data_IF_725687654496
#
_entry.id   IF_725687654496
#
_cell.length_a   1.000
_cell.length_b   1.000
_cell.length_c   1.000
_cell.angle_alpha   90.00
_cell.angle_beta   90.00
_cell.angle_gamma   90.00
#
_symmetry.space_group_name_H-M   'P 1'
#
loop_
_entity.id
_entity.type
_entity.pdbx_description
1 polymer ?
#
# COMPACT_ATOMS: atom_id res chain seq x y z
N UNK A 1 0.27 -21.93 2.13
CA UNK A 1 -0.97 -21.23 2.92
C UNK A 1 -1.56 -19.88 1.86
N UNK A 2 -2.55 -19.92 2.15
CA UNK A 2 -3.34 -18.48 1.77
C UNK A 2 -3.09 -16.88 2.89
N UNK A 3 -1.95 -16.13 2.49
CA UNK A 3 -2.33 -15.22 3.27
C UNK A 3 -3.39 -14.39 3.58
N UNK A 4 -3.67 -13.96 4.67
CA UNK A 4 -4.72 -13.08 5.32
C UNK A 4 -4.45 -11.87 4.83
N UNK A 5 -5.21 -11.18 4.63
CA UNK A 5 -5.24 -9.15 4.49
C UNK A 5 -4.65 -9.03 5.96
N UNK A 6 -4.92 -9.39 7.07
CA UNK A 6 -4.68 -9.39 8.44
C UNK A 6 -3.16 -9.80 8.64
N UNK A 7 -2.68 -10.34 7.63
CA UNK A 7 -1.52 -11.32 7.96
C UNK A 7 -0.35 -10.32 7.23
N UNK A 8 -0.24 -10.15 5.80
CA UNK A 8 -0.41 -9.00 5.50
C UNK A 8 0.19 -7.76 6.17
N UNK A 9 -1.20 -7.25 6.33
CA UNK A 9 -1.22 -5.89 7.11
C UNK A 9 -0.20 -6.21 8.35
N UNK A 10 -0.26 -7.14 9.72
CA UNK A 10 0.73 -7.13 10.49
C UNK A 10 2.06 -7.39 9.67
N UNK A 11 2.86 -7.77 9.19
CA UNK A 11 4.39 -7.93 8.46
C UNK A 11 4.41 -6.48 7.65
N UNK A 12 3.68 -5.84 7.11
CA UNK A 12 3.85 -4.52 6.60
C UNK A 12 4.13 -3.41 7.84
N UNK A 13 3.07 -3.38 8.90
CA UNK A 13 3.36 -3.02 10.09
C UNK A 13 4.40 -3.31 10.56
N UNK A 14 5.12 -4.22 10.86
CA UNK A 14 6.32 -4.48 11.82
C UNK A 14 7.70 -3.75 10.58
N UNK A 15 7.18 -4.09 9.13
CA UNK A 15 8.30 -3.28 8.89
C UNK A 15 8.75 -1.55 8.63
N UNK A 16 6.85 -1.14 9.30
CA UNK A 16 7.10 0.47 9.09
C UNK A 16 7.62 0.76 10.56
N UNK A 17 7.45 0.15 11.82
CA UNK A 17 7.83 0.17 12.99
C UNK A 17 9.29 0.48 13.05
N UNK A 18 9.86 -0.52 12.38
CA UNK A 18 11.35 -1.02 12.10
C UNK A 18 11.79 0.40 11.65
N UNK A 19 11.28 1.03 10.60
CA UNK A 19 11.76 2.14 10.34
C UNK A 19 11.61 3.65 10.56
N UNK A 20 10.97 3.22 12.19
CA UNK A 20 10.36 4.40 12.62
C UNK A 20 9.04 5.83 12.57
N UNK A 21 8.44 4.93 11.20
CA UNK A 21 6.71 5.24 10.64
C UNK A 21 6.13 5.19 11.85
N UNK A 22 5.09 5.95 12.03
CA UNK A 22 3.65 6.26 13.14
C UNK A 22 3.05 5.76 11.93
N UNK A 23 2.23 5.34 12.12
CA UNK A 23 0.92 4.14 11.17
C UNK A 23 -0.50 4.72 11.69
N UNK A 24 -1.68 4.26 11.11
CA UNK A 24 -3.05 3.81 11.09
C UNK A 24 -3.55 3.21 10.48
N UNK A 25 -4.04 1.93 11.17
CA UNK A 25 -4.86 1.01 10.36
C UNK A 25 -6.33 1.13 10.71
N UNK A 26 -6.61 1.13 9.09
CA UNK A 26 -8.24 2.18 9.00
C UNK A 26 -8.43 3.09 8.87
N UNK A 27 -7.12 4.41 8.06
CA UNK A 27 -7.63 5.43 8.27
C UNK A 27 -8.86 6.20 7.66
N UNK A 28 -9.62 6.93 7.93
CA UNK A 28 -10.72 7.43 7.43
C UNK A 28 -10.73 9.37 7.14
N UNK A 29 -10.48 9.45 5.70
CA UNK A 29 -10.57 10.65 5.61
C UNK A 29 -11.88 11.02 4.61
N UNK A 30 -12.95 12.00 5.45
CA UNK A 30 -14.32 11.76 5.02
C UNK A 30 -15.02 10.47 4.64
N UNK A 31 -15.12 10.38 2.98
CA UNK A 31 -15.83 9.02 2.91
C UNK A 31 -15.08 8.46 2.49
N UNK A 32 -13.21 8.62 2.12
CA UNK A 32 -12.13 7.58 1.70
C UNK A 32 -11.50 7.25 2.79
N UNK A 33 -11.63 5.73 2.81
CA UNK A 33 -10.97 4.89 3.76
C UNK A 33 -9.75 4.36 2.84
N UNK A 34 -8.36 4.31 3.63
CA UNK A 34 -7.26 4.11 3.64
C UNK A 34 -6.91 2.35 4.74
N UNK A 35 -6.73 1.20 4.04
CA UNK A 35 -6.47 0.53 4.54
C UNK A 35 -5.33 0.60 5.79
N UNK A 36 -3.83 1.13 5.39
CA UNK A 36 -2.97 1.51 6.43
C UNK A 36 -2.40 2.87 5.54
N UNK A 37 -2.18 4.29 6.20
CA UNK A 37 -1.38 5.07 6.10
C UNK A 37 -0.38 5.07 7.42
N UNK A 38 0.53 5.33 7.12
CA UNK A 38 1.76 5.81 7.36
C UNK A 38 2.40 7.44 6.97
N UNK A 39 2.65 7.35 8.17
CA UNK A 39 3.52 8.76 8.53
C UNK A 39 5.07 8.94 9.17
N UNK A 40 6.04 9.95 8.53
CA UNK A 40 7.23 9.73 9.17
C UNK A 40 8.74 10.69 8.52
N UNK A 41 9.34 10.93 8.39
CA UNK A 41 10.70 11.87 8.13
C UNK A 41 11.58 10.49 7.46
N UNK A 42 11.18 9.59 7.25
CA UNK A 42 12.02 8.04 6.80
C UNK A 42 11.54 8.26 5.65
N UNK A 43 12.16 8.03 4.17
CA UNK A 43 12.17 7.66 2.74
C UNK A 43 12.58 6.12 2.80
N UNK A 44 11.23 4.79 2.79
CA UNK A 44 11.43 4.07 2.44
C UNK A 44 11.85 3.24 1.79
N UNK A 45 11.72 3.60 0.29
CA UNK A 45 12.57 3.85 -1.01
C UNK A 45 13.65 4.62 -1.23
N UNK A 46 14.25 5.15 -0.83
CA UNK A 46 15.81 5.88 -0.84
C UNK A 46 16.49 5.47 0.50
N UNK A 47 15.99 4.54 1.56
CA UNK A 47 16.50 4.37 2.85
C UNK A 47 17.29 5.60 3.49
N UNK A 48 16.58 7.03 3.42
CA UNK A 48 17.10 7.86 4.06
C UNK A 48 16.23 8.80 4.82
N UNK A 49 16.71 9.52 5.56
CA UNK A 49 15.95 10.75 6.28
C UNK A 49 15.70 11.64 5.71
N UNK A 50 14.49 12.26 6.01
CA UNK A 50 13.96 13.55 4.84
C UNK A 50 13.52 14.24 5.96
N UNK A 51 13.99 15.56 6.07
CA UNK A 51 13.28 17.13 6.58
C UNK A 51 11.83 17.09 6.49
N UNK A 52 11.44 16.71 5.38
CA UNK A 52 9.67 17.00 5.34
C UNK A 52 9.12 15.53 6.15
N UNK A 53 8.02 15.85 6.81
CA UNK A 53 7.35 14.57 6.90
C UNK A 53 6.29 13.92 5.43
N UNK A 54 7.17 12.67 5.07
CA UNK A 54 6.30 11.91 4.22
C UNK A 54 5.38 10.64 4.50
N UNK A 55 3.93 11.19 3.92
CA UNK A 55 2.63 10.74 3.83
C UNK A 55 2.98 9.44 2.79
N UNK A 56 2.87 7.60 3.39
CA UNK A 56 2.18 6.39 2.67
C UNK A 56 0.67 6.24 2.88
N UNK A 57 0.53 5.70 1.87
CA UNK A 57 -1.54 5.20 1.91
C UNK A 57 -0.81 3.91 1.17
N UNK A 58 -1.29 2.70 2.06
CA UNK A 58 -1.13 1.52 1.61
C UNK A 58 -2.59 0.57 1.60
N UNK A 59 -2.67 0.33 0.52
CA UNK A 59 -3.95 -0.43 0.01
C UNK A 59 -3.54 -2.06 -0.35
N UNK A 60 -4.32 -2.53 0.19
CA UNK A 60 -4.34 -3.82 0.99
C UNK A 60 -5.37 -5.06 0.41
N UNK A 61 -4.82 -5.79 -1.04
CA UNK A 61 -5.68 -6.41 -1.18
C UNK A 61 -4.77 -8.21 -1.68
N UNK A 62 -6.11 -8.92 -1.52
CA UNK A 62 -5.57 -10.55 -1.86
C UNK A 62 -6.73 -10.18 -3.20
N UNK A 63 -5.72 -9.73 -4.47
CA UNK A 63 -6.01 -9.72 -5.29
C UNK A 63 -6.02 -10.42 -6.27
N UNK A 64 -6.89 -11.56 -6.24
CA UNK A 64 -6.97 -13.12 -6.88
C UNK A 64 -8.09 -13.41 -8.40
N UNK A 65 -8.20 -12.02 -8.23
CA UNK A 65 -8.97 -11.46 -9.73
C UNK A 65 -8.96 -10.69 -10.56
N UNK A 66 -9.21 -10.77 -11.90
CA UNK A 66 -9.25 -9.30 -12.67
C UNK A 66 -10.02 -8.04 -11.92
N UNK A 67 -10.89 -8.11 -11.51
CA UNK A 67 -11.75 -7.67 -10.66
C UNK A 67 -11.46 -7.03 -9.66
N UNK A 68 -10.70 -7.41 -8.47
CA UNK A 68 -10.42 -7.27 -7.37
C UNK A 68 -8.88 -6.32 -7.79
N UNK A 69 -8.07 -6.57 -8.75
CA UNK A 69 -6.82 -5.91 -9.13
C UNK A 69 -7.28 -4.46 -9.47
N UNK A 70 -8.13 -4.88 -10.63
CA UNK A 70 -8.51 -3.28 -10.83
C UNK A 70 -9.17 -2.28 -9.57
N UNK A 71 -10.01 -2.97 -8.85
CA UNK A 71 -10.57 -1.82 -7.52
C UNK A 71 -9.42 -1.59 -7.08
N UNK A 72 -8.21 -2.60 -6.47
CA UNK A 72 -7.24 -2.12 -5.37
C UNK A 72 -6.27 -0.78 -6.56
N UNK A 73 -6.05 -1.21 -7.26
CA UNK A 73 -5.74 -0.05 -8.78
C UNK A 73 -5.93 1.69 -8.25
N UNK A 74 -7.85 1.39 -8.84
CA UNK A 74 -8.42 2.73 -9.07
C UNK A 74 -8.59 3.01 -7.59
N UNK A 75 -8.48 2.22 -6.58
CA UNK A 75 -8.17 2.74 -5.25
C UNK A 75 -6.71 3.66 -4.62
N UNK A 76 -5.79 2.68 -4.98
CA UNK A 76 -4.46 3.33 -5.01
C UNK A 76 -4.35 4.59 -5.99
N UNK A 77 -5.21 5.04 -6.88
CA UNK A 77 -4.96 5.84 -7.56
C UNK A 77 -5.56 7.23 -6.85
N UNK A 78 -6.69 6.72 -6.29
CA UNK A 78 -7.44 8.31 -5.60
C UNK A 78 -6.55 8.61 -4.27
N UNK A 79 -5.85 7.67 -3.85
CA UNK A 79 -5.14 7.81 -2.77
C UNK A 79 -3.66 9.48 -3.03
N UNK A 80 -3.43 8.98 -4.46
CA UNK A 80 -2.13 9.94 -4.64
C UNK A 80 -3.01 11.44 -4.73
N UNK A 81 -3.77 11.67 -4.04
CA UNK A 81 -4.43 13.53 -4.02
C UNK A 81 -4.39 13.47 -2.88
N UNK A 82 -3.62 12.36 -1.87
CA UNK A 82 -3.38 13.09 -0.13
C UNK A 82 -2.54 12.83 0.11
N UNK A 83 -1.58 11.54 -0.71
CA UNK A 83 -0.48 11.07 0.29
C UNK A 83 0.63 11.35 -0.85
N UNK A 84 1.93 11.66 -0.20
CA UNK A 84 3.12 11.36 -1.07
C UNK A 84 3.61 10.10 -1.88
N UNK A 85 3.12 8.67 -1.21
CA UNK A 85 3.41 7.45 -1.93
C UNK A 85 2.32 6.64 -1.73
N UNK A 86 1.83 6.43 -2.88
CA UNK A 86 0.48 5.43 -2.59
C UNK A 86 1.20 3.63 -3.42
N UNK A 87 0.20 3.02 -2.46
CA UNK A 87 1.29 1.65 -2.64
C UNK A 87 0.31 1.04 -2.82
N UNK A 88 0.40 -0.48 -3.42
CA UNK A 88 -0.31 -1.27 -3.30
C UNK A 88 0.39 -2.79 -2.85
N UNK A 89 -0.36 -3.33 -1.93
CA UNK A 89 0.20 -4.54 -1.02
C UNK A 89 -0.68 -5.60 -1.61
N UNK A 90 0.06 -6.62 -1.89
CA UNK A 90 -0.40 -8.04 -1.92
C UNK A 90 0.54 -9.41 -1.74
N UNK A 91 0.14 -10.71 -1.57
CA UNK A 91 0.79 -11.42 -1.55
C UNK A 91 1.69 -11.74 -2.72
N UNK A 92 2.84 -12.03 -2.61
CA UNK A 92 4.07 -12.25 -3.63
C UNK A 92 2.95 -13.66 -4.48
N UNK A 93 2.88 -14.87 -3.82
CA UNK A 93 1.79 -15.59 -4.25
C UNK A 93 0.71 -16.13 -3.69
N UNK A 94 -0.86 -16.14 -4.73
CA UNK A 94 -1.72 -17.11 -4.19
C UNK A 94 -2.24 -17.62 -4.84
N UNK A 95 -3.53 -18.83 -4.23
CA UNK A 95 -3.75 -19.77 -4.54
C UNK A 95 -5.32 -19.10 -4.98
N UNK A 96 -5.34 -19.11 -6.35
CA UNK A 96 -6.66 -19.15 -6.54
C UNK A 96 -7.53 -20.31 -7.20
N UNK A 97 -8.90 -20.38 -6.97
CA UNK A 97 -9.65 -21.08 -7.32
C UNK A 97 -9.49 -20.97 -9.07
N UNK A 98 -9.30 -22.09 -10.02
CA UNK A 98 -9.66 -22.73 -11.35
C UNK A 98 -10.91 -23.11 -11.81
N UNK A 99 -10.98 -24.05 -10.95
CA UNK A 99 -12.96 -24.78 -10.79
C UNK A 99 -12.80 -24.94 -9.02
N UNK A 100 -13.96 -25.64 -8.78
CA UNK A 100 -14.55 -26.10 -7.93
C UNK A 100 -13.78 -27.44 -7.08
N UNK A 101 -12.87 -27.94 -7.92
CA UNK A 101 -11.82 -28.90 -7.52
C UNK A 101 -10.12 -28.34 -7.20
N UNK A 102 -9.62 -27.33 -8.24
CA UNK A 102 -8.52 -27.07 -8.37
C UNK A 102 -8.07 -25.75 -7.99
N UNK A 103 -7.04 -25.64 -7.33
CA UNK A 103 -6.40 -24.32 -6.99
C UNK A 103 -5.25 -24.18 -7.93
N UNK A 104 -4.61 -23.32 -8.43
CA UNK A 104 -3.80 -22.97 -9.32
C UNK A 104 -3.00 -21.71 -8.53
N UNK A 105 -1.88 -21.88 -8.10
CA UNK A 105 -0.79 -21.17 -7.89
C UNK A 105 -0.70 -19.76 -8.77
N UNK A 106 -0.53 -18.77 -8.57
CA UNK A 106 -0.59 -17.67 -9.70
C UNK A 106 0.58 -16.37 -8.53
N UNK A 107 1.14 -15.92 -9.50
CA UNK A 107 2.18 -14.95 -9.47
C UNK A 107 1.52 -13.34 -9.48
N UNK A 108 0.92 -12.82 -8.44
CA UNK A 108 -0.15 -12.29 -8.28
C UNK A 108 0.26 -10.96 -8.46
N UNK A 109 2.17 -10.31 -8.60
CA UNK A 109 3.04 -9.36 -8.48
C UNK A 109 3.04 -8.84 -10.19
N UNK A 110 3.15 -9.62 -10.98
CA UNK A 110 3.24 -9.65 -12.33
C UNK A 110 2.13 -8.97 -13.16
N UNK A 111 0.62 -9.85 -12.64
CA UNK A 111 -0.78 -9.27 -13.40
C UNK A 111 -0.77 -7.95 -12.75
N UNK A 112 -0.91 -7.24 -11.52
CA UNK A 112 -1.09 -6.33 -11.06
C UNK A 112 0.01 -5.04 -11.65
N UNK A 113 1.08 -5.85 -12.19
CA UNK A 113 2.09 -4.59 -12.17
C UNK A 113 2.07 -4.18 -14.03
N UNK A 114 1.51 -5.35 -14.71
CA UNK A 114 0.72 -5.43 -16.03
C UNK A 114 -0.69 -4.50 -16.15
N UNK A 115 -1.25 -4.53 -15.25
CA UNK A 115 -2.38 -3.66 -15.22
C UNK A 115 -2.07 -2.26 -14.90
N UNK A 116 -1.15 -1.70 -13.94
CA UNK A 116 -0.83 -0.93 -13.34
C UNK A 116 -0.44 -0.22 -14.40
N UNK A 117 -0.79 -0.03 -15.61
CA UNK A 117 -0.14 1.07 -16.47
C UNK A 117 -0.69 2.10 -17.06
N UNK A 118 -1.53 2.99 -16.67
CA UNK A 118 -2.35 3.94 -16.93
C UNK A 118 -1.38 5.12 -16.67
N UNK A 119 -2.20 6.54 -17.00
CA UNK A 119 -0.95 7.12 -16.16
C UNK A 119 -0.93 7.61 -15.08
N UNK A 120 -1.99 7.52 -14.34
CA UNK A 120 -1.82 7.76 -12.45
C UNK A 120 -1.14 6.03 -12.10
N UNK A 121 -1.58 5.17 -12.50
CA UNK A 121 -1.45 3.99 -12.17
C UNK A 121 -0.04 3.58 -12.17
N UNK A 122 0.74 4.29 -13.40
CA UNK A 122 2.51 4.22 -13.43
C UNK A 122 3.04 5.19 -12.08
N UNK A 123 2.73 5.71 -11.24
CA UNK A 123 3.09 6.63 -10.21
C UNK A 123 3.11 5.24 -9.19
N UNK A 124 1.89 4.27 -8.99
CA UNK A 124 1.81 3.35 -7.77
C UNK A 124 3.18 2.84 -7.35
N UNK A 125 3.46 2.60 -6.35
CA UNK A 125 4.40 1.60 -5.80
C UNK A 125 3.42 -0.29 -5.63
N UNK A 126 4.24 -1.06 -5.28
CA UNK A 126 3.50 -2.25 -5.72
C UNK A 126 4.96 -2.76 -5.24
N UNK A 127 4.47 -3.46 -4.01
CA UNK A 127 5.19 -4.30 -2.82
C UNK A 127 4.35 -5.82 -2.96
N UNK A 128 5.33 -6.87 -2.45
CA UNK A 128 4.46 -7.96 -2.08
C UNK A 128 4.82 -8.51 -1.19
N UNK A 129 4.49 -9.18 -0.19
CA UNK A 129 5.11 -9.95 0.84
C UNK A 129 4.89 -11.23 0.85
N UNK A 130 6.07 -11.79 1.47
CA UNK A 130 5.72 -13.59 0.84
C UNK A 130 5.30 -14.09 2.64
N UNK A 131 5.32 -15.10 2.12
CA UNK A 131 4.60 -16.06 3.75
C UNK A 131 5.80 -15.82 4.61
N UNK A 132 6.87 -15.83 5.16
CA UNK A 132 7.76 -15.54 5.90
C UNK A 132 7.78 -13.65 6.37
N UNK A 133 6.75 -13.07 5.58
CA UNK A 133 7.23 -11.74 6.46
C UNK A 133 7.95 -10.69 5.16
N UNK A 134 8.90 -10.73 4.36
CA UNK A 134 9.80 -10.43 3.47
C UNK A 134 9.27 -10.11 2.32
N UNK A 135 9.64 -8.47 2.63
CA UNK A 135 8.84 -7.64 1.81
C UNK A 135 9.77 -7.30 0.53
N UNK A 136 9.27 -7.54 -1.11
CA UNK A 136 9.85 -7.23 -2.51
C UNK A 136 9.32 -6.07 -2.77
N UNK A 137 10.09 -5.17 -3.25
CA UNK A 137 9.89 -4.10 -4.21
C UNK A 137 9.41 -4.77 -5.82
N UNK A 138 8.53 -4.88 -6.17
CA UNK A 138 7.89 -5.02 -7.32
C UNK A 138 8.49 -4.11 -8.39
N UNK A 139 7.80 -2.97 -7.87
CA UNK A 139 7.77 -1.41 -8.24
C UNK A 139 8.06 -0.55 -7.76
N UNK A 140 9.30 0.47 -7.42
CA UNK A 140 9.33 1.35 -6.61
C UNK A 140 8.33 2.51 -6.72
N UNK A 141 7.49 3.51 -5.88
CA UNK A 141 6.57 4.32 -5.82
C UNK A 141 7.03 5.41 -7.06
N UNK A 142 6.58 6.51 -7.56
CA UNK A 142 6.81 8.06 -7.57
C UNK A 142 5.86 8.56 -7.01
N UNK A 143 6.82 9.30 -6.22
CA UNK A 143 6.28 10.69 -5.52
C UNK A 143 4.78 11.31 -6.66
N UNK A 144 3.81 11.71 -5.82
CA UNK A 144 2.65 11.90 -6.25
C UNK A 144 2.96 13.94 -6.47
N UNK A 145 2.61 13.95 -7.65
CA UNK A 145 2.46 15.32 -8.09
C UNK A 145 1.65 16.13 -8.24
N UNK A 146 -0.03 15.31 -7.44
CA UNK A 146 -1.31 15.94 -7.57
C UNK A 146 -2.01 16.29 -6.28
N UNK A 147 -0.75 16.36 -5.12
CA UNK A 147 -1.54 16.14 -3.75
C UNK A 147 -2.02 17.50 -3.50
N UNK A 148 -3.60 17.34 -2.98
CA UNK A 148 -4.17 18.84 -2.32
C UNK A 148 -3.80 18.68 -1.08
N UNK A 149 -3.50 19.94 -0.99
CA UNK A 149 -2.35 20.41 0.10
C UNK A 149 -3.22 20.55 1.39
N UNK A 150 -4.62 20.63 1.18
CA UNK A 150 -5.50 20.85 2.71
C UNK A 150 -5.45 19.43 2.78
N UNK A 151 -5.67 18.28 2.46
CA UNK A 151 -5.61 16.76 2.73
C UNK A 151 -4.60 16.15 2.89
N UNK A 152 -3.60 16.59 2.95
CA UNK A 152 -2.17 16.32 3.06
C UNK A 152 -1.99 16.79 4.63
N UNK A 153 -2.28 18.14 4.88
CA UNK A 153 -2.28 19.11 6.19
C UNK A 153 -3.05 18.06 7.21
N UNK A 154 -4.21 17.85 7.05
CA UNK A 154 -5.41 17.40 7.63
C UNK A 154 -4.78 15.82 8.25
N UNK A 155 -3.58 15.15 7.18
CA UNK A 155 -3.43 13.77 7.64
C UNK A 155 -2.56 14.15 8.28
N UNK A 156 -1.79 14.63 8.35
CA UNK A 156 -0.18 15.39 9.18
C UNK A 156 -1.01 15.78 10.39
N UNK A 157 -2.03 16.28 10.44
CA UNK A 157 -2.30 17.02 12.01
C UNK A 157 -3.32 15.79 12.49
N UNK A 158 -3.51 14.79 11.83
CA UNK A 158 -4.20 13.63 12.65
C UNK A 158 -3.27 12.21 13.00
N UNK A 159 -2.31 12.46 12.49
CA UNK A 159 -1.67 11.17 12.47
C UNK A 159 -0.31 11.84 13.46
N UNK A 160 0.04 12.88 13.59
CA UNK A 160 0.87 12.93 14.54
C UNK A 160 0.19 13.76 16.17
N UNK A 161 -1.06 13.91 16.09
CA UNK A 161 -2.15 13.82 17.23
C UNK A 161 -2.41 12.12 17.82
N UNK A 162 -1.71 11.23 17.26
CA UNK A 162 -1.65 9.87 17.81
C UNK A 162 -0.49 8.88 18.71
N UNK A 163 0.38 10.27 18.37
CA UNK A 163 1.78 9.43 18.87
C UNK A 163 1.11 9.74 20.65
N UNK A 164 0.25 10.28 21.21
CA UNK A 164 0.45 10.31 22.50
C UNK A 164 -0.21 9.32 23.55
N UNK A 165 -0.18 7.94 22.80
CA UNK A 165 -1.19 6.98 24.01
C UNK A 165 -0.13 5.72 23.52
#
# INVERSE_FOLDING_TARGET
MTSSEEELRAHLIKFLESKGLVYNKSYRLGRIEIDLVALGKYDIWDDKSSNENIIYAFEMKLASTSSLIKDVIEQAITRLLMVDYSVIVIPCTANIWVNDKEKKEINIDEEVKKRANGTYSKSLGIICIGNEGEIKVVRKPKRSTIVINELRQKIIKEMSNKTLF
#
